data_IF_042063022743
#
_entry.id   IF_042063022743
#
_cell.length_a   1.000
_cell.length_b   1.000
_cell.length_c   1.000
_cell.angle_alpha   90.00
_cell.angle_beta   90.00
_cell.angle_gamma   90.00
#
_symmetry.space_group_name_H-M   'P 1'
#
loop_
_entity.id
_entity.type
_entity.pdbx_description
1 polymer ?
#
# COMPACT_ATOMS: atom_id res chain seq x y z
N UNK A 1 21.00 -17.99 5.01
CA UNK A 1 20.59 -16.60 4.50
C UNK A 1 18.83 -17.29 4.59
N UNK A 2 18.84 -18.26 3.49
CA UNK A 2 17.30 -18.42 2.76
C UNK A 2 16.27 -19.45 3.42
N UNK A 3 16.60 -20.14 4.73
CA UNK A 3 15.77 -20.67 5.71
C UNK A 3 15.05 -19.94 6.38
N UNK A 4 15.93 -18.47 6.87
CA UNK A 4 15.44 -17.28 7.45
C UNK A 4 14.64 -16.58 6.89
N UNK A 5 14.75 -16.35 5.70
CA UNK A 5 13.40 -15.87 4.54
C UNK A 5 12.22 -16.93 4.57
N UNK A 6 12.54 -18.35 4.17
CA UNK A 6 11.13 -18.83 4.04
C UNK A 6 10.80 -18.83 5.39
N UNK A 7 11.19 -19.36 6.13
CA UNK A 7 10.39 -19.30 8.13
C UNK A 7 9.80 -17.78 8.23
N UNK A 8 10.12 -16.46 7.67
CA UNK A 8 9.46 -15.30 8.09
C UNK A 8 8.05 -15.40 7.11
N UNK A 9 8.71 -15.60 5.80
CA UNK A 9 7.19 -15.64 4.80
C UNK A 9 6.30 -16.49 5.63
N UNK A 10 6.73 -17.93 5.51
CA UNK A 10 5.75 -18.72 6.11
C UNK A 10 4.98 -18.31 7.64
N UNK A 11 5.91 -17.34 8.20
CA UNK A 11 4.85 -16.98 9.65
C UNK A 11 3.80 -15.79 9.08
N UNK A 12 4.47 -14.99 8.05
CA UNK A 12 3.63 -13.89 7.88
C UNK A 12 2.27 -14.00 7.29
N UNK A 13 2.05 -14.96 6.19
CA UNK A 13 1.39 -15.29 5.03
C UNK A 13 -0.10 -15.75 5.71
N UNK A 14 -0.33 -16.77 6.82
CA UNK A 14 -1.53 -17.26 7.42
C UNK A 14 -2.17 -15.69 7.94
N UNK A 15 -1.17 -14.34 8.40
CA UNK A 15 -1.94 -13.73 9.33
C UNK A 15 -2.24 -12.61 8.17
N UNK A 16 -1.77 -12.41 6.98
CA UNK A 16 -1.74 -11.33 6.00
C UNK A 16 -3.22 -10.50 5.93
N UNK A 17 -4.28 -11.43 5.77
CA UNK A 17 -5.31 -10.86 5.39
C UNK A 17 -6.74 -11.93 6.14
N UNK A 18 -6.83 -12.36 7.20
CA UNK A 18 -7.15 -13.13 8.03
C UNK A 18 -8.98 -13.48 8.21
N UNK A 19 -9.45 -12.27 7.97
CA UNK A 19 -10.89 -12.20 7.55
C UNK A 19 -11.87 -12.38 6.03
N UNK A 20 -10.74 -12.89 4.88
CA UNK A 20 -11.01 -13.03 3.50
C UNK A 20 -10.59 -14.51 3.74
N UNK A 21 -11.66 -15.29 3.00
CA UNK A 21 -11.83 -17.31 3.42
C UNK A 21 -10.58 -17.46 2.25
N UNK A 22 -10.39 -16.24 1.01
CA UNK A 22 -9.52 -17.12 0.16
C UNK A 22 -8.06 -16.94 0.77
N UNK A 23 -7.51 -16.66 1.61
CA UNK A 23 -6.35 -16.86 2.31
C UNK A 23 -5.94 -17.16 2.82
N UNK A 24 -6.73 -17.84 3.96
CA UNK A 24 -7.32 -19.30 4.50
C UNK A 24 -6.80 -20.78 3.72
N UNK A 25 -6.45 -20.83 2.59
CA UNK A 25 -6.70 -22.37 1.68
C UNK A 25 -5.36 -22.53 1.88
N UNK A 26 -5.14 -23.59 1.80
CA UNK A 26 -3.66 -23.73 1.89
C UNK A 26 -3.12 -23.98 0.33
N UNK A 27 -3.65 -23.93 -0.53
CA UNK A 27 -3.34 -23.92 -1.98
C UNK A 27 -2.79 -22.48 -2.45
N UNK A 28 -3.38 -21.07 -1.24
CA UNK A 28 -3.15 -20.46 -1.83
C UNK A 28 -1.91 -19.42 -0.99
N UNK A 29 -1.94 -20.02 0.22
CA UNK A 29 -0.69 -19.81 1.08
C UNK A 29 0.54 -20.30 0.34
N UNK A 30 0.48 -21.35 -0.29
CA UNK A 30 1.61 -22.07 -0.68
C UNK A 30 1.75 -21.41 -2.10
N UNK A 31 1.44 -20.87 -2.75
CA UNK A 31 1.40 -20.10 -4.15
C UNK A 31 1.90 -18.40 -3.25
N UNK A 32 1.03 -17.89 -2.60
CA UNK A 32 2.00 -17.03 -1.75
C UNK A 32 3.24 -16.76 -1.09
N UNK A 33 3.92 -18.22 -0.62
CA UNK A 33 5.26 -18.21 -0.38
C UNK A 33 5.78 -18.65 -1.00
N UNK A 34 5.69 -19.28 -2.38
CA UNK A 34 6.67 -19.44 -3.44
C UNK A 34 6.81 -18.33 -4.06
N UNK A 35 5.77 -17.43 -4.29
CA UNK A 35 6.03 -15.73 -5.16
C UNK A 35 7.25 -14.85 -4.54
N UNK A 36 6.90 -14.91 -3.01
CA UNK A 36 7.31 -14.22 -2.02
C UNK A 36 9.00 -14.20 -1.73
N UNK A 37 9.30 -16.55 -1.48
CA UNK A 37 10.40 -16.27 -1.63
C UNK A 37 11.61 -16.53 -2.75
N UNK A 38 10.33 -16.65 -4.21
CA UNK A 38 11.46 -16.86 -5.19
C UNK A 38 11.64 -15.21 -5.27
N UNK A 39 11.15 -14.25 -5.28
CA UNK A 39 11.54 -12.91 -5.36
C UNK A 39 12.65 -11.99 -4.50
N UNK A 40 12.37 -12.47 -3.16
CA UNK A 40 13.17 -11.97 -2.13
C UNK A 40 14.30 -12.54 -2.59
N UNK A 41 14.50 -13.89 -3.06
CA UNK A 41 15.93 -14.76 -3.33
C UNK A 41 16.79 -14.04 -4.73
N UNK A 42 15.64 -13.11 -5.28
CA UNK A 42 15.98 -12.71 -6.30
C UNK A 42 16.68 -11.34 -6.24
N UNK A 43 16.13 -10.59 -5.21
CA UNK A 43 16.64 -9.64 -4.82
C UNK A 43 17.28 -9.34 -3.30
N UNK A 44 18.54 -9.44 -3.16
CA UNK A 44 19.22 -10.10 -2.02
C UNK A 44 19.01 -8.60 -1.14
N UNK A 45 19.30 -7.58 -1.84
CA UNK A 45 19.36 -5.78 -1.28
C UNK A 45 18.51 -5.74 -0.54
N UNK A 46 16.93 -6.26 -0.60
CA UNK A 46 15.73 -6.20 0.02
C UNK A 46 15.10 -7.37 0.69
N UNK A 47 15.74 -8.71 0.66
CA UNK A 47 15.13 -10.02 1.02
C UNK A 47 13.78 -9.45 1.26
N UNK A 48 12.79 -10.68 2.09
CA UNK A 48 11.84 -10.45 2.39
C UNK A 48 11.49 -9.42 3.40
N UNK A 49 10.92 -8.30 3.44
CA UNK A 49 10.25 -7.34 3.84
C UNK A 49 8.81 -7.78 4.30
N UNK A 50 8.54 -7.41 5.69
CA UNK A 50 6.97 -7.36 5.74
C UNK A 50 6.29 -6.72 5.31
N UNK A 51 4.92 -6.89 4.92
CA UNK A 51 4.12 -5.65 3.79
C UNK A 51 4.12 -6.03 2.27
N UNK A 52 5.25 -6.25 2.50
CA UNK A 52 5.52 -6.84 0.73
C UNK A 52 4.66 -7.81 0.44
N UNK A 53 4.25 -8.70 1.45
CA UNK A 53 3.38 -9.84 1.27
C UNK A 53 1.90 -9.08 0.22
N UNK A 54 1.62 -8.02 1.32
CA UNK A 54 0.19 -7.43 1.02
C UNK A 54 0.26 -7.25 -0.71
N UNK A 55 1.36 -6.81 -1.22
CA UNK A 55 1.46 -6.29 -2.62
C UNK A 55 0.95 -6.86 -3.71
N UNK A 56 1.16 -8.01 -3.15
CA UNK A 56 0.88 -9.88 -4.08
C UNK A 56 -1.09 -9.98 -4.35
N UNK A 57 -1.40 -9.42 -2.96
CA UNK A 57 -2.57 -9.46 -2.66
C UNK A 57 -3.75 -9.31 -4.10
N UNK A 58 -3.49 -7.36 -4.72
CA UNK A 58 -4.27 -7.16 -6.27
C UNK A 58 -4.04 -7.79 -7.27
N UNK A 59 -2.88 -8.32 -7.56
CA UNK A 59 -2.64 -9.18 -8.98
C UNK A 59 -3.29 -10.42 -8.52
N UNK A 60 -2.73 -10.88 -8.16
CA UNK A 60 -3.28 -12.50 -7.26
C UNK A 60 -4.84 -12.61 -7.47
N UNK A 61 -5.30 -11.19 -6.63
CA UNK A 61 -6.59 -11.24 -7.09
C UNK A 61 -7.67 -11.06 -8.52
N UNK A 62 -7.21 -10.15 -9.10
CA UNK A 62 -7.63 -9.77 -10.48
C UNK A 62 -6.80 -11.02 -11.68
N UNK A 63 -6.40 -11.50 -11.55
CA UNK A 63 -5.98 -12.66 -12.26
C UNK A 63 -6.77 -13.84 -12.07
N UNK A 64 -6.98 -14.14 -10.84
CA UNK A 64 -7.84 -15.31 -9.91
C UNK A 64 -9.91 -15.15 -10.99
N UNK A 65 -9.93 -13.71 -10.73
CA UNK A 65 -10.99 -13.23 -10.79
C UNK A 65 -11.20 -13.59 -12.46
N UNK A 66 -10.34 -13.43 -13.73
CA UNK A 66 -10.54 -13.68 -14.43
C UNK A 66 -10.35 -14.70 -15.18
N UNK A 67 -9.80 -16.12 -14.44
CA UNK A 67 -10.11 -17.51 -14.28
C UNK A 67 -11.35 -18.17 -14.46
N UNK A 68 -12.13 -17.23 -13.27
CA UNK A 68 -13.08 -17.99 -13.12
C UNK A 68 -14.63 -17.79 -14.19
N UNK A 69 -15.75 -18.13 -13.99
CA UNK A 69 -17.25 -18.46 -14.62
C UNK A 69 -17.27 -16.82 -13.88
N UNK A 70 -18.42 -15.92 -15.09
CA UNK A 70 -18.73 -14.48 -14.24
C UNK A 70 -20.10 -14.67 -13.43
N UNK A 71 -19.82 -13.93 -12.18
CA UNK A 71 -20.78 -13.52 -11.50
C UNK A 71 -20.25 -14.19 -10.31
N UNK A 72 -18.95 -15.54 -10.12
CA UNK A 72 -18.55 -15.65 -9.24
C UNK A 72 -18.27 -14.44 -8.03
N UNK A 73 -18.56 -15.44 -6.67
CA UNK A 73 -17.95 -14.32 -5.55
C UNK A 73 -16.39 -14.95 -5.62
N UNK A 74 -15.61 -14.27 -5.47
CA UNK A 74 -14.15 -14.96 -5.06
C UNK A 74 -14.37 -15.29 -3.67
N UNK A 75 -15.00 -15.15 -2.72
CA UNK A 75 -14.65 -15.26 -1.03
C UNK A 75 -15.54 -16.60 -1.24
N UNK A 76 -16.26 -17.75 -2.31
CA UNK A 76 -16.66 -18.48 -2.37
C UNK A 76 -15.98 -19.68 -3.21
N UNK A 77 -15.02 -19.04 -3.89
CA UNK A 77 -14.36 -19.94 -4.74
C UNK A 77 -13.12 -20.60 -3.91
N UNK A 78 -13.11 -22.23 -4.30
CA UNK A 78 -12.15 -22.91 -3.92
C UNK A 78 -11.52 -23.08 -4.81
N UNK A 79 -10.32 -22.61 -4.83
CA UNK A 79 -9.11 -22.15 -5.59
C UNK A 79 -7.99 -23.97 -5.95
N UNK A 80 -8.44 -25.00 -5.50
CA UNK A 80 -7.93 -26.06 -5.54
C UNK A 80 -8.67 -27.03 -6.22
N UNK A 81 -10.03 -26.02 -6.45
CA UNK A 81 -10.92 -26.96 -7.66
C UNK A 81 -10.30 -26.74 -9.01
N UNK A 82 -9.62 -25.47 -9.20
CA UNK A 82 -9.45 -24.74 -10.24
C UNK A 82 -8.31 -25.94 -11.18
N UNK A 83 -7.81 -25.73 -12.34
CA UNK A 83 -7.52 -26.71 -13.19
C UNK A 83 -5.68 -26.46 -12.50
N UNK A 84 -4.82 -26.85 -12.33
CA UNK A 84 -3.32 -27.25 -12.11
C UNK A 84 -2.60 -25.74 -13.66
N UNK A 85 -2.90 -26.21 -14.63
CA UNK A 85 -2.38 -24.81 -15.62
C UNK A 85 -2.99 -23.35 -15.19
N UNK A 86 -4.07 -23.25 -15.08
CA UNK A 86 -4.66 -22.39 -14.53
C UNK A 86 -4.09 -21.56 -13.26
N UNK A 87 -4.00 -22.37 -11.92
CA UNK A 87 -3.20 -21.92 -11.11
C UNK A 87 -1.67 -21.58 -11.27
N UNK A 88 -1.31 -22.47 -12.37
CA UNK A 88 0.47 -21.94 -12.56
C UNK A 88 0.35 -20.40 -13.53
N UNK A 89 -0.66 -20.37 -14.39
CA UNK A 89 -0.97 -19.31 -15.01
C UNK A 89 -1.00 -18.13 -14.14
N UNK A 90 -2.23 -18.16 -13.02
CA UNK A 90 -2.27 -17.02 -12.22
C UNK A 90 -0.92 -16.64 -11.28
N UNK A 91 -0.05 -18.09 -10.85
CA UNK A 91 0.81 -18.18 -10.24
C UNK A 91 1.52 -16.94 -10.73
N UNK A 92 2.56 -17.52 -11.80
CA UNK A 92 3.09 -16.97 -12.95
C UNK A 92 2.61 -14.96 -13.36
N UNK A 93 1.56 -14.94 -13.77
CA UNK A 93 1.40 -13.66 -13.99
C UNK A 93 1.39 -12.78 -12.49
N UNK A 94 0.94 -13.37 -11.43
CA UNK A 94 0.95 -12.49 -10.68
C UNK A 94 2.45 -11.89 -9.75
N UNK A 95 3.23 -13.36 -10.12
CA UNK A 95 4.64 -13.03 -9.55
C UNK A 95 5.04 -11.45 -10.56
N UNK A 96 5.24 -12.22 -12.28
CA UNK A 96 5.75 -11.13 -13.63
C UNK A 96 5.31 -9.53 -12.58
N UNK A 97 4.22 -9.31 -13.32
CA UNK A 97 3.53 -7.98 -12.57
C UNK A 97 3.83 -7.69 -11.15
N UNK A 98 3.94 -8.23 -10.11
CA UNK A 98 4.21 -7.92 -8.80
C UNK A 98 5.99 -7.30 -9.08
N UNK A 99 6.33 -8.32 -9.89
CA UNK A 99 8.09 -7.58 -10.07
C UNK A 99 8.13 -6.40 -10.54
N UNK A 100 7.18 -6.85 -11.68
CA UNK A 100 7.71 -4.94 -12.38
C UNK A 100 6.80 -3.87 -11.68
N UNK A 101 5.72 -4.47 -11.07
CA UNK A 101 5.71 -3.22 -10.44
C UNK A 101 6.37 -2.82 -9.06
N UNK A 102 6.88 -4.00 -7.61
CA UNK A 102 7.58 -3.54 -7.38
C UNK A 102 9.57 -2.80 -7.92
N UNK A 103 9.68 -2.75 -8.68
CA UNK A 103 10.63 -2.33 -9.40
C UNK A 103 10.87 -0.56 -9.44
N UNK A 104 9.42 0.09 -9.36
CA UNK A 104 9.21 1.29 -9.31
C UNK A 104 9.59 1.75 -7.82
N UNK A 105 9.45 0.85 -6.14
CA UNK A 105 9.47 1.48 -5.22
C UNK A 105 10.99 0.09 -4.46
N UNK A 106 11.70 -0.21 -5.42
CA UNK A 106 12.31 -1.35 -4.69
C UNK A 106 12.83 -0.80 -3.43
N UNK A 107 13.84 0.65 -3.40
CA UNK A 107 14.26 1.30 -2.58
C UNK A 107 13.41 1.58 -0.80
N UNK A 108 12.13 1.70 -1.02
CA UNK A 108 11.40 1.09 0.10
C UNK A 108 11.58 0.11 0.95
N UNK A 109 12.42 -0.96 0.40
CA UNK A 109 11.99 -2.35 1.02
C UNK A 109 14.40 -2.36 1.17
N UNK A 110 14.70 -2.11 0.83
CA UNK A 110 16.09 -2.02 0.73
C UNK A 110 16.74 -1.91 2.55
N UNK A 111 17.00 -2.68 3.54
CA UNK A 111 17.20 -2.04 4.68
C UNK A 111 18.64 -0.98 4.41
N UNK A 112 17.64 0.09 5.57
CA UNK A 112 17.47 -0.01 6.79
C UNK A 112 16.35 1.16 6.27
N UNK A 113 15.58 1.06 4.68
CA UNK A 113 14.05 1.56 4.31
C UNK A 113 14.23 2.55 4.08
N UNK A 114 14.82 3.23 3.77
CA UNK A 114 15.76 4.90 3.88
C UNK A 114 14.28 5.61 2.70
N UNK A 115 14.39 4.67 1.47
CA UNK A 115 12.96 4.65 0.57
C UNK A 115 11.87 5.95 1.14
N UNK A 116 11.10 4.66 2.42
CA UNK A 116 10.24 4.94 3.35
C UNK A 116 10.45 6.14 4.28
N UNK A 117 11.37 6.11 4.83
CA UNK A 117 11.86 7.45 5.56
C UNK A 117 11.69 8.51 4.64
N UNK A 118 12.35 8.80 3.91
CA UNK A 118 12.30 9.95 2.43
C UNK A 118 10.58 10.59 2.46
N UNK A 119 10.00 9.64 2.18
CA UNK A 119 8.39 9.51 1.62
C UNK A 119 7.83 10.41 3.01
N UNK A 120 7.45 9.30 4.20
CA UNK A 120 7.48 9.79 5.49
C UNK A 120 7.37 11.45 5.39
N UNK A 121 8.77 11.93 5.62
CA UNK A 121 9.44 13.57 5.67
C UNK A 121 8.93 13.82 4.41
N UNK A 122 8.93 13.62 3.55
CA UNK A 122 7.92 14.21 1.99
C UNK A 122 6.49 14.51 3.12
N UNK A 123 5.70 13.85 3.15
CA UNK A 123 4.63 13.82 3.32
C UNK A 123 3.87 15.03 4.45
N UNK A 124 5.11 14.90 5.76
CA UNK A 124 4.76 15.99 6.70
C UNK A 124 5.41 17.42 6.17
N UNK A 125 6.42 17.30 4.92
CA UNK A 125 6.91 18.84 4.72
C UNK A 125 5.33 19.12 3.60
N UNK A 126 4.91 18.06 2.87
CA UNK A 126 3.90 18.37 2.45
C UNK A 126 2.55 18.92 2.86
N UNK A 127 2.47 18.14 3.98
CA UNK A 127 0.80 18.75 4.95
C UNK A 127 1.28 19.78 5.29
N UNK A 128 2.40 20.10 5.70
CA UNK A 128 2.65 21.06 6.43
C UNK A 128 2.36 22.44 5.98
N UNK A 129 2.99 22.51 4.62
CA UNK A 129 2.46 23.59 3.24
C UNK A 129 1.19 23.32 2.72
N UNK A 130 0.40 22.69 2.72
CA UNK A 130 -0.90 22.57 2.18
C UNK A 130 -1.88 22.84 3.72
N UNK A 131 -1.39 22.12 4.97
CA UNK A 131 -2.36 22.38 5.91
C UNK A 131 -1.61 22.77 7.36
N UNK A 132 -1.05 23.60 7.23
CA UNK A 132 -0.34 24.20 8.86
C UNK A 132 -0.86 23.97 9.65
N UNK A 133 -2.61 23.71 10.31
CA UNK A 133 -3.27 23.90 11.15
C UNK A 133 -3.57 22.59 11.39
N UNK A 134 -3.62 21.52 10.66
CA UNK A 134 -3.52 20.01 11.10
C UNK A 134 -2.55 19.36 11.03
N UNK A 135 -1.31 20.17 10.59
CA UNK A 135 0.13 19.52 10.91
C UNK A 135 0.47 20.21 12.39
N UNK A 136 0.46 21.68 12.88
CA UNK A 136 0.94 21.58 14.20
C UNK A 136 -0.12 21.29 15.23
N UNK A 137 -1.46 20.90 15.20
CA UNK A 137 -2.78 20.01 15.65
C UNK A 137 -1.95 18.60 15.62
N UNK A 138 -1.25 18.36 14.79
CA UNK A 138 -0.84 16.79 15.09
C UNK A 138 0.69 16.49 15.96
N UNK A 139 1.51 17.61 15.65
CA UNK A 139 2.63 17.75 15.94
C UNK A 139 2.13 18.55 18.12
N UNK A 140 1.27 19.62 18.13
CA UNK A 140 1.29 19.50 19.47
C UNK A 140 0.84 18.52 20.29
N UNK A 141 0.27 17.45 19.65
CA UNK A 141 -0.68 16.17 20.41
C UNK A 141 0.81 15.04 20.41
N UNK A 142 1.96 15.60 20.36
CA UNK A 142 2.77 14.52 19.94
C UNK A 142 2.78 13.74 19.00
N UNK A 143 1.77 13.11 18.06
CA UNK A 143 2.14 12.93 16.71
C UNK A 143 3.09 12.94 15.74
N UNK A 144 3.73 11.67 15.20
CA UNK A 144 4.86 11.72 14.84
C UNK A 144 4.30 10.95 13.46
N UNK A 145 4.67 11.71 12.61
CA UNK A 145 3.83 10.97 10.68
C UNK A 145 4.23 9.34 10.37
N UNK A 146 5.60 9.15 11.30
CA UNK A 146 6.21 7.76 10.82
C UNK A 146 4.71 6.65 11.80
N UNK A 147 4.74 7.18 13.08
CA UNK A 147 3.76 6.34 13.73
C UNK A 147 2.83 5.70 12.76
N UNK A 148 1.73 6.50 11.93
CA UNK A 148 0.95 6.03 11.14
C UNK A 148 1.31 5.91 9.59
N UNK A 149 2.28 6.54 9.19
CA UNK A 149 2.43 7.16 7.93
C UNK A 149 3.27 5.55 7.58
N UNK A 150 4.13 5.06 8.27
CA UNK A 150 5.00 3.83 7.47
C UNK A 150 4.19 3.37 7.35
N UNK A 151 2.91 2.50 7.65
CA UNK A 151 2.19 0.87 7.09
C UNK A 151 1.34 1.64 6.09
N UNK A 152 0.97 2.71 5.97
CA UNK A 152 0.40 3.22 4.56
C UNK A 152 1.67 3.10 3.30
N UNK A 153 2.44 3.48 3.36
CA UNK A 153 4.05 3.95 2.73
C UNK A 153 3.91 2.51 2.14
N UNK A 154 4.62 1.24 3.27
CA UNK A 154 4.95 0.53 3.37
C UNK A 154 4.44 -0.67 2.18
N UNK A 155 2.61 -0.31 2.63
CA UNK A 155 1.59 -0.98 2.06
C UNK A 155 1.20 -0.67 0.93
N UNK A 156 0.95 0.66 1.08
CA UNK A 156 0.58 1.46 0.33
C UNK A 156 -1.18 1.44 -0.01
N UNK A 157 -1.41 1.38 1.17
CA UNK A 157 -2.68 1.78 1.70
C UNK A 157 -3.39 0.45 2.12
N UNK A 158 -2.58 -1.06 1.18
CA UNK A 158 -3.78 -2.29 1.30
C UNK A 158 -4.17 -2.60 2.85
N UNK A 159 -3.39 -1.76 4.09
CA UNK A 159 -4.03 -2.15 5.26
C UNK A 159 -5.22 -0.86 5.70
N UNK A 160 -5.61 0.00 4.52
CA UNK A 160 -6.66 0.89 5.08
C UNK A 160 -7.92 1.29 4.46
N UNK A 161 -7.41 0.51 3.06
CA UNK A 161 -8.65 0.39 2.21
C UNK A 161 -9.20 -0.84 2.26
N UNK A 162 -10.39 -1.25 1.94
CA UNK A 162 -11.14 -2.33 1.61
C UNK A 162 -10.54 -2.72 -0.03
N UNK A 163 -10.28 -4.21 -0.41
CA UNK A 163 -9.77 -4.74 -1.70
C UNK A 163 -10.25 -3.97 -2.86
N UNK A 164 -11.82 -4.05 -2.75
CA UNK A 164 -12.42 -3.54 -3.91
C UNK A 164 -11.60 -1.77 -4.26
N UNK A 165 -11.83 -1.08 -3.33
CA UNK A 165 -11.03 -0.06 -3.63
C UNK A 165 -9.83 0.47 -4.25
N UNK A 166 -8.73 -1.00 -3.55
CA UNK A 166 -7.71 -0.76 -3.53
C UNK A 166 -7.15 -1.29 -4.86
N UNK A 167 -7.89 -2.10 -5.70
CA UNK A 167 -8.29 -2.53 -7.26
C UNK A 167 -8.76 -1.02 -7.92
N UNK A 168 -9.44 -0.94 -7.52
CA UNK A 168 -9.77 0.24 -8.34
C UNK A 168 -8.44 1.95 -7.86
N UNK A 169 -8.18 2.00 -7.01
CA UNK A 169 -7.03 3.13 -6.75
C UNK A 169 -5.56 2.17 -7.92
N UNK A 170 -5.79 0.96 -7.88
CA UNK A 170 -4.37 0.59 -8.44
C UNK A 170 -4.55 1.05 -9.87
N UNK A 171 -5.51 0.53 -10.14
CA UNK A 171 -6.08 0.91 -11.83
C UNK A 171 -5.11 2.33 -12.36
N UNK A 172 -5.50 3.61 -11.29
CA UNK A 172 -4.57 4.90 -11.43
C UNK A 172 -3.21 4.46 -11.21
N UNK A 173 -2.69 4.01 -10.09
CA UNK A 173 -1.20 3.75 -10.40
C UNK A 173 -0.83 2.97 -11.35
N UNK A 174 -1.14 1.80 -11.62
CA UNK A 174 -0.76 1.20 -12.76
C UNK A 174 -1.19 2.36 -14.17
N UNK A 175 -1.53 3.68 -14.49
CA UNK A 175 -1.58 4.59 -15.84
C UNK A 175 -0.53 5.12 -15.13
N UNK A 176 -0.11 5.81 -13.98
CA UNK A 176 0.88 6.55 -13.87
C UNK A 176 1.99 6.50 -13.83
N UNK A 177 2.33 5.05 -14.54
CA UNK A 177 3.32 4.54 -14.60
C UNK A 177 4.76 4.70 -13.64
N UNK A 178 6.23 5.52 -14.37
CA UNK A 178 6.85 5.29 -13.51
C UNK A 178 6.75 6.86 -12.68
N UNK A 179 5.62 7.24 -12.91
CA UNK A 179 5.72 8.27 -11.66
C UNK A 179 4.46 8.12 -10.31
N UNK A 180 4.26 6.81 -10.22
CA UNK A 180 3.00 6.07 -9.16
C UNK A 180 3.75 6.30 -7.95
N UNK A 181 5.22 6.40 -7.88
CA UNK A 181 5.92 6.45 -6.29
C UNK A 181 5.60 7.77 -5.89
N UNK A 182 6.04 8.75 -6.72
CA UNK A 182 5.80 10.35 -6.40
C UNK A 182 4.07 10.39 -6.39
N UNK A 183 3.40 9.73 -6.92
CA UNK A 183 1.74 9.95 -7.07
C UNK A 183 1.18 9.23 -5.73
N UNK A 184 1.46 8.17 -5.54
CA UNK A 184 1.24 8.07 -4.13
C UNK A 184 1.55 8.73 -3.17
N UNK A 185 2.46 9.50 -2.66
CA UNK A 185 2.89 10.46 -1.83
C UNK A 185 1.83 11.41 -1.74
N UNK A 186 1.50 11.96 -2.72
CA UNK A 186 -0.23 12.97 -2.75
C UNK A 186 -1.75 12.34 -2.55
N UNK A 187 -1.39 10.88 -2.92
CA UNK A 187 -2.72 9.79 -2.30
C UNK A 187 -2.41 9.93 -0.62
N UNK A 188 -1.25 9.79 -0.13
CA UNK A 188 -1.53 9.70 1.42
C UNK A 188 -1.68 11.16 1.73
N UNK A 189 -1.26 11.77 1.03
CA UNK A 189 -1.69 13.70 1.90
C UNK A 189 -2.87 13.63 1.59
N UNK A 190 -3.74 13.38 0.67
CA UNK A 190 -5.09 13.65 -0.21
C UNK A 190 -5.94 12.64 0.99
N UNK A 191 -5.46 11.46 1.62
CA UNK A 191 -6.36 10.27 2.33
C UNK A 191 -6.31 11.47 3.42
N UNK A 192 -5.02 11.80 3.94
CA UNK A 192 -5.22 12.61 5.50
C UNK A 192 -6.13 13.40 5.58
N UNK A 193 -6.03 14.19 4.48
CA UNK A 193 -6.79 15.75 4.39
C UNK A 193 -8.41 15.14 4.24
N UNK A 194 -8.59 13.80 3.97
CA UNK A 194 -10.04 13.64 3.75
C UNK A 194 -10.85 13.61 5.15
N UNK A 195 -9.59 13.04 6.31
CA UNK A 195 -10.23 13.14 7.86
C UNK A 195 -9.74 14.41 8.37
N UNK A 196 -9.20 15.38 7.88
CA UNK A 196 -9.52 16.60 8.30
C UNK A 196 -9.76 17.02 9.39
N UNK A 197 -11.21 17.42 9.38
CA UNK A 197 -11.94 18.05 10.16
C UNK A 197 -12.41 17.14 11.56
N UNK A 198 -12.37 16.10 11.42
CA UNK A 198 -12.69 14.83 12.19
C UNK A 198 -11.41 14.82 13.26
N UNK A 199 -10.39 14.57 12.54
CA UNK A 199 -8.76 14.87 13.33
C UNK A 199 -8.41 15.57 14.56
N UNK A 200 -9.16 17.36 13.88
CA UNK A 200 -9.01 18.65 14.52
C UNK A 200 -9.99 18.14 15.31
N UNK A 201 -11.15 17.90 15.42
CA UNK A 201 -12.14 17.35 16.67
C UNK A 201 -11.17 16.45 17.66
N UNK A 202 -10.98 15.63 17.41
CA UNK A 202 -9.81 14.45 18.57
C UNK A 202 -8.94 15.67 19.06
N UNK A 203 -8.54 15.66 20.54
CA UNK A 203 -7.55 16.19 21.28
C UNK A 203 -6.31 15.16 22.14
N UNK A 204 -6.82 14.58 21.99
CA UNK A 204 -5.76 13.72 22.56
C UNK A 204 -5.15 12.84 21.76
N UNK A 205 -3.63 12.51 22.73
CA UNK A 205 -2.51 11.20 21.23
C UNK A 205 -3.31 10.15 21.52
N UNK A 206 -4.19 9.09 22.57
CA UNK A 206 -4.51 8.21 22.02
C UNK A 206 -5.56 8.04 21.19
N UNK A 207 -6.51 9.11 21.05
CA UNK A 207 -7.46 9.03 19.90
C UNK A 207 -7.10 9.59 18.96
N UNK A 208 -6.47 10.53 18.47
CA UNK A 208 -5.36 10.73 17.10
C UNK A 208 -4.72 9.75 16.66
N UNK A 209 -3.89 8.83 17.55
CA UNK A 209 -3.05 7.24 17.04
C UNK A 209 -4.67 6.39 17.09
N UNK A 210 -5.21 6.24 17.61
CA UNK A 210 -6.18 5.22 16.96
C UNK A 210 -7.25 5.47 15.82
N UNK A 211 -7.52 6.40 15.72
CA UNK A 211 -8.16 6.81 14.01
C UNK A 211 -7.44 6.90 13.24
N UNK A 212 -5.84 7.66 13.53
CA UNK A 212 -4.75 7.28 11.84
C UNK A 212 -4.56 6.25 11.49
N UNK A 213 -4.67 5.12 12.92
CA UNK A 213 -4.64 3.32 12.88
C UNK A 213 -5.52 2.73 12.14
N UNK A 214 -7.05 3.11 12.21
CA UNK A 214 -8.39 2.75 12.18
C UNK A 214 -9.02 3.69 11.22
N UNK A 215 -8.52 4.48 10.29
CA UNK A 215 -9.80 5.22 9.31
C UNK A 215 -10.77 4.09 8.56
N UNK A 216 -12.22 5.05 8.88
CA UNK A 216 -13.34 4.36 8.36
C UNK A 216 -13.96 4.03 7.18
N UNK A 217 -12.81 3.19 6.12
CA UNK A 217 -13.04 3.36 4.83
C UNK A 217 -14.06 1.84 4.60
N UNK A 218 -13.98 1.25 5.73
CA UNK A 218 -14.88 -0.27 5.05
C UNK A 218 -16.06 -0.01 4.38
N UNK A 219 -16.89 1.07 4.45
CA UNK A 219 -18.26 1.48 3.09
C UNK A 219 -17.79 2.02 2.13
N UNK A 220 -16.27 2.20 1.93
CA UNK A 220 -16.18 3.11 0.64
C UNK A 220 -16.21 2.37 -0.56
N UNK A 221 -16.41 3.10 -1.63
CA UNK A 221 -16.85 2.96 -2.91
C UNK A 221 -16.01 3.10 -3.89
N UNK A 222 -16.11 3.12 -5.07
CA UNK A 222 -15.43 3.53 -6.46
C UNK A 222 -15.71 5.10 -6.54
N UNK A 223 -16.68 5.60 -5.38
CA UNK A 223 -16.58 7.11 -5.71
C UNK A 223 -15.82 8.12 -4.66
N UNK A 224 -15.98 7.77 -3.45
CA UNK A 224 -14.26 7.66 -2.34
C UNK A 224 -13.43 7.68 -3.32
N UNK A 225 -12.82 6.51 -4.07
CA UNK A 225 -11.60 6.46 -4.61
C UNK A 225 -11.61 7.43 -5.63
N UNK A 226 -12.37 7.44 -6.38
CA UNK A 226 -12.71 8.67 -7.25
C UNK A 226 -12.54 10.31 -7.61
N UNK A 227 -12.73 10.55 -6.13
CA UNK A 227 -12.67 12.06 -5.08
C UNK A 227 -11.08 11.68 -4.94
N UNK A 228 -10.43 10.56 -3.91
CA UNK A 228 -9.20 10.62 -3.37
C UNK A 228 -7.91 10.39 -4.45
N UNK A 229 -8.25 10.28 -5.75
CA UNK A 229 -7.28 10.15 -6.89
C UNK A 229 -7.50 11.60 -7.42
N UNK A 230 -8.85 12.28 -7.30
CA UNK A 230 -8.53 13.39 -8.31
C UNK A 230 -7.73 15.01 -7.05
N UNK A 231 -8.53 14.88 -5.74
CA UNK A 231 -8.15 15.41 -5.35
C UNK A 231 -6.17 14.88 -4.93
N UNK A 232 -5.69 14.17 -5.21
CA UNK A 232 -4.22 13.98 -5.11
C UNK A 232 -3.42 14.29 -6.40
N UNK A 233 -4.34 13.90 -7.49
CA UNK A 233 -3.94 14.98 -9.22
C UNK A 233 -4.19 16.40 -8.59
N UNK A 234 -5.19 16.84 -7.92
CA UNK A 234 -4.91 18.53 -7.83
C UNK A 234 -3.71 19.08 -7.40
N UNK A 235 -3.42 18.35 -5.88
CA UNK A 235 -2.25 18.31 -5.40
C UNK A 235 -0.95 18.40 -5.65
N UNK A 236 -0.90 17.14 -6.76
CA UNK A 236 0.48 16.65 -7.72
C UNK A 236 0.58 18.02 -8.18
N UNK A 237 -0.65 18.50 -8.87
CA UNK A 237 -0.03 19.70 -10.02
C UNK A 237 0.13 20.84 -9.47
N UNK A 238 -0.37 20.95 -8.19
CA UNK A 238 -0.17 22.50 -7.28
C UNK A 238 1.20 22.28 -6.70
N UNK A 239 1.57 21.38 -6.25
CA UNK A 239 3.15 21.23 -5.60
C UNK A 239 3.96 20.53 -5.90
N UNK A 240 3.96 19.55 -6.89
CA UNK A 240 5.16 18.91 -7.78
C UNK A 240 5.50 20.59 -8.88
N UNK A 241 4.47 20.59 -9.59
CA UNK A 241 5.29 21.80 -10.42
C UNK A 241 5.65 23.49 -9.98
N UNK A 242 5.18 23.11 -8.84
CA UNK A 242 5.88 24.55 -8.31
C UNK A 242 7.37 25.11 -8.19
N UNK A 243 8.10 26.08 -8.71
CA UNK A 243 9.73 25.57 -8.94
C UNK A 243 10.29 26.07 -7.56
N UNK A 244 11.53 25.25 -7.32
CA UNK A 244 12.51 25.48 -6.25
C UNK A 244 12.40 26.31 -5.95
N UNK A 245 11.97 26.68 -4.27
CA UNK A 245 12.68 26.81 -3.35
C UNK A 245 13.97 26.23 -2.42
N UNK A 246 14.17 25.35 -3.15
CA UNK A 246 15.42 24.77 -2.72
C UNK A 246 16.56 26.07 -2.99
N UNK A 247 16.63 27.02 -1.89
CA UNK A 247 17.86 28.15 -2.11
C UNK A 247 18.68 27.00 -0.73
N UNK A 248 20.04 26.43 -1.35
CA UNK A 248 20.73 26.49 -0.55
C UNK A 248 21.30 27.70 0.14
N UNK A 249 20.87 27.90 1.55
CA UNK A 249 21.75 29.01 2.48
C UNK A 249 22.77 27.63 3.27
N UNK A 250 24.06 28.36 2.62
CA UNK A 250 24.97 27.61 3.33
C UNK A 250 26.04 27.96 2.41
N UNK A 251 26.43 28.90 2.52
CA UNK A 251 27.95 29.27 1.86
C UNK A 251 28.30 29.88 3.06
#
# INVERSE_FOLDING_TARGET
AYQGTYRQIHIDIPRMSPNISLFRQKVVQDIFERILFIWSVRHPASGYVQGINDLVTPFFIVFLYNNLPQGVNIDSVNVECLDQDKRNMVEADSFWCFCKFLAGIQDNYIFPQLGIQHKINQLRELIKRIDGSLHSHLESNGIEYLQFSFRWMNNLLTRELPLRCLIRLWDTYLSELDTFAIFQLFVCAAFLLHWRDDLLLEKDFQGLMLMLQNLPTQDWSDAEINMLVAEAYRLKCTFADAPNHFQTKGS
#
